data_IF_957543489899
#
_entry.id   IF_957543489899
#
_cell.length_a   1.000
_cell.length_b   1.000
_cell.length_c   1.000
_cell.angle_alpha   90.00
_cell.angle_beta   90.00
_cell.angle_gamma   90.00
#
_symmetry.space_group_name_H-M   'P 1'
#
loop_
_entity.id
_entity.type
_entity.pdbx_description
1 polymer ?
#
# COMPACT_ATOMS: atom_id res chain seq x y z
N UNK A 1 -0.56 -22.56 33.27
CA UNK A 1 0.02 -21.37 32.63
C UNK A 1 -1.35 -20.97 31.74
N UNK A 2 -2.23 -20.56 32.30
CA UNK A 2 -2.88 -19.65 31.23
C UNK A 2 -2.13 -18.62 30.20
N UNK A 3 -1.81 -19.34 28.84
CA UNK A 3 -1.51 -18.71 27.77
C UNK A 3 -2.32 -17.85 27.07
N UNK A 4 -1.71 -16.36 27.79
CA UNK A 4 -2.80 -15.18 27.46
C UNK A 4 -2.00 -14.77 26.54
N UNK A 5 -2.50 -14.55 25.38
CA UNK A 5 -2.29 -13.46 23.89
C UNK A 5 -2.85 -12.05 24.50
N UNK A 6 -1.49 -11.42 25.30
CA UNK A 6 -2.03 -9.97 25.49
C UNK A 6 -2.57 -9.08 24.11
N UNK A 7 -3.74 -8.22 24.53
CA UNK A 7 -4.44 -7.83 23.43
C UNK A 7 -3.74 -6.48 22.92
N UNK A 8 -2.66 -5.77 23.31
CA UNK A 8 -1.78 -5.28 22.97
C UNK A 8 -1.11 -5.99 21.45
N UNK A 9 -0.63 -6.89 21.92
CA UNK A 9 0.19 -7.85 20.73
C UNK A 9 -0.98 -8.31 19.89
N UNK A 10 -2.08 -8.48 20.02
CA UNK A 10 -3.09 -8.71 18.78
C UNK A 10 -3.54 -7.27 18.36
N UNK A 11 -3.49 -6.07 18.70
CA UNK A 11 -4.10 -5.12 17.99
C UNK A 11 -2.59 -4.54 17.29
N UNK A 12 -1.17 -4.73 17.34
CA UNK A 12 -0.36 -4.77 16.94
C UNK A 12 -0.06 -5.79 15.85
N UNK A 13 -0.52 -6.51 15.92
CA UNK A 13 -0.03 -7.53 15.06
C UNK A 13 -1.46 -7.45 14.08
N UNK A 14 -2.50 -7.17 13.94
CA UNK A 14 -3.79 -6.37 13.25
C UNK A 14 -3.40 -5.11 12.56
N UNK A 15 -2.50 -4.07 12.73
CA UNK A 15 -2.10 -3.20 12.31
C UNK A 15 -0.93 -3.60 11.28
N UNK A 16 0.09 -4.61 11.58
CA UNK A 16 0.80 -4.61 10.95
C UNK A 16 0.33 -5.56 9.40
N UNK A 17 -0.52 -6.81 9.89
CA UNK A 17 -1.66 -6.98 8.93
C UNK A 17 -1.94 -6.01 7.93
N UNK A 18 -3.42 -4.72 8.51
CA UNK A 18 -3.55 -4.21 7.97
C UNK A 18 -2.42 -2.85 6.79
N UNK A 19 -1.48 -2.98 7.40
CA UNK A 19 -0.17 -1.94 6.58
C UNK A 19 0.51 -2.99 5.54
N UNK A 20 0.45 -3.98 5.41
CA UNK A 20 0.28 -5.16 3.92
C UNK A 20 -0.22 -5.20 3.35
N UNK A 21 -1.80 -5.06 3.89
CA UNK A 21 -2.71 -5.16 2.98
C UNK A 21 -3.27 -4.07 1.86
N UNK A 22 -2.99 -2.90 2.58
CA UNK A 22 -2.95 -1.11 2.23
C UNK A 22 -1.81 -1.36 0.91
N UNK A 23 -0.41 -1.81 1.43
CA UNK A 23 0.82 -1.99 0.77
C UNK A 23 0.43 -2.44 -0.37
N UNK A 24 0.07 -3.90 -0.63
CA UNK A 24 -0.90 -4.33 -1.58
C UNK A 24 -1.50 -3.52 -2.65
N UNK A 25 -2.29 -2.60 -2.81
CA UNK A 25 -2.90 -1.53 -2.57
C UNK A 25 -2.32 -0.49 -3.23
N UNK A 26 -0.83 -0.27 -3.62
CA UNK A 26 0.06 0.88 -3.76
C UNK A 26 -0.14 2.07 -2.53
N UNK A 27 -1.12 1.70 -1.32
CA UNK A 27 -0.85 2.59 -0.38
C UNK A 27 0.49 2.77 0.59
N UNK A 28 0.72 3.90 1.56
CA UNK A 28 1.70 3.67 2.45
C UNK A 28 1.41 2.59 3.43
N UNK A 29 2.34 1.53 3.59
CA UNK A 29 2.58 1.04 4.66
C UNK A 29 2.13 1.75 6.07
N UNK A 30 3.09 2.62 6.45
CA UNK A 30 3.52 3.35 7.10
C UNK A 30 2.54 4.11 7.89
N UNK A 31 1.34 5.28 7.15
CA UNK A 31 -0.08 5.70 7.58
C UNK A 31 -0.98 5.03 7.75
N UNK A 32 -0.58 3.85 7.10
CA UNK A 32 -2.08 2.74 7.06
C UNK A 32 -1.51 1.69 8.53
N UNK A 33 -0.19 1.33 9.22
CA UNK A 33 0.11 0.84 10.27
C UNK A 33 -0.47 1.78 11.73
N UNK A 34 0.27 3.46 11.90
CA UNK A 34 -0.53 4.02 12.47
C UNK A 34 -1.69 4.18 12.55
N UNK A 35 -2.63 4.74 11.54
CA UNK A 35 -3.89 4.12 11.22
C UNK A 35 -4.51 3.36 11.98
N UNK A 36 -4.09 2.13 11.42
CA UNK A 36 -4.73 1.19 12.06
C UNK A 36 -4.59 0.44 13.97
N UNK A 37 -3.62 1.58 14.22
CA UNK A 37 -2.70 1.66 15.82
C UNK A 37 -4.19 2.38 16.14
N UNK A 38 -5.06 3.49 15.98
CA UNK A 38 -6.06 4.08 16.33
C UNK A 38 -7.16 3.38 16.19
N UNK A 39 -7.48 3.04 14.94
CA UNK A 39 -8.65 2.58 14.09
C UNK A 39 -9.18 1.52 14.54
N UNK A 40 -8.12 0.46 14.73
CA UNK A 40 -8.16 -1.05 14.55
C UNK A 40 -8.71 -1.36 13.57
N UNK A 41 -10.15 -2.34 13.87
CA UNK A 41 -10.65 -3.54 12.44
C UNK A 41 -11.53 -2.60 11.39
N UNK A 42 -11.77 -1.25 12.14
CA UNK A 42 -12.54 -0.62 11.21
C UNK A 42 -11.05 0.11 9.66
N UNK A 43 -10.19 -0.12 10.18
CA UNK A 43 -9.10 0.46 9.11
C UNK A 43 -9.45 -1.10 8.24
N UNK A 44 -8.95 -2.56 8.56
CA UNK A 44 -9.56 -3.45 7.97
C UNK A 44 -10.69 -3.90 7.02
N UNK A 45 -11.60 -3.03 7.76
CA UNK A 45 -12.88 -2.91 6.43
C UNK A 45 -12.44 -1.66 5.56
N UNK A 46 -12.13 -0.66 6.01
CA UNK A 46 -11.74 0.63 4.73
C UNK A 46 -10.44 -0.38 3.67
N UNK A 47 -9.77 -0.86 3.97
CA UNK A 47 -8.74 -1.42 3.44
C UNK A 47 -8.89 -2.07 2.03
N UNK A 48 -10.42 -3.31 2.66
CA UNK A 48 -10.63 -4.39 1.75
C UNK A 48 -12.15 -3.68 1.08
N UNK A 49 -12.89 -3.13 1.39
CA UNK A 49 -13.93 -2.69 0.47
C UNK A 49 -13.22 -0.95 -0.38
N UNK A 50 -12.71 -0.48 0.11
CA UNK A 50 -12.01 0.28 -1.21
C UNK A 50 -11.16 -0.47 -2.10
N UNK A 51 -11.41 -0.28 -3.28
CA UNK A 51 -10.37 -0.67 -4.50
C UNK A 51 -8.70 0.39 -4.50
N UNK A 52 -8.20 -0.13 -4.98
CA UNK A 52 -6.53 0.42 -5.38
C UNK A 52 -7.20 1.92 -5.41
N UNK A 53 -6.19 2.74 -5.62
CA UNK A 53 -6.22 3.89 -6.10
C UNK A 53 -5.86 3.79 -7.36
N UNK A 54 -6.29 4.48 -7.78
CA UNK A 54 -5.76 4.94 -9.77
C UNK A 54 -4.68 4.44 -9.67
N UNK A 55 -3.65 4.14 -10.32
CA UNK A 55 -2.61 4.48 -10.92
C UNK A 55 -2.78 5.56 -11.41
N UNK A 56 -1.79 6.47 -11.34
CA UNK A 56 -1.20 7.48 -11.91
C UNK A 56 -0.86 7.10 -13.10
N UNK A 57 -1.23 7.17 -14.42
CA UNK A 57 -0.50 6.60 -15.45
C UNK A 57 0.55 7.62 -15.69
N UNK A 58 2.15 7.03 -15.12
CA UNK A 58 3.06 7.51 -15.52
C UNK A 58 2.94 7.88 -17.12
N UNK A 59 2.59 9.35 -17.12
CA UNK A 59 2.92 9.25 -18.14
C UNK A 59 4.72 9.06 -19.33
N UNK A 60 4.22 7.72 -19.14
CA UNK A 60 5.16 7.73 -20.51
C UNK A 60 5.26 8.46 -21.81
N UNK A 61 4.74 9.60 -21.93
CA UNK A 61 5.28 10.20 -22.75
C UNK A 61 6.30 11.12 -22.89
N UNK A 62 7.17 9.42 -22.96
CA UNK A 62 8.08 9.66 -24.36
C UNK A 62 7.53 8.68 -25.33
N UNK A 63 7.30 9.18 -25.88
CA UNK A 63 7.50 8.56 -27.49
C UNK A 63 8.39 7.45 -27.44
N UNK A 64 8.17 6.45 -28.78
CA UNK A 64 9.53 5.83 -29.39
C UNK A 64 10.42 7.45 -29.46
N UNK A 65 11.36 7.34 -28.82
CA UNK A 65 12.33 8.32 -29.09
C UNK A 65 12.88 7.91 -30.81
N UNK A 66 12.61 8.70 -31.52
CA UNK A 66 12.55 9.04 -32.54
C UNK A 66 14.08 9.70 -33.32
N UNK A 67 15.08 8.44 -32.54
CA UNK A 67 16.24 9.02 -32.67
C UNK A 67 16.27 9.63 -34.20
N UNK A 68 17.13 11.01 -34.32
CA UNK A 68 17.18 11.32 -35.73
C UNK A 68 17.88 10.47 -36.47
N UNK A 69 18.07 10.14 -37.72
CA UNK A 69 18.75 9.53 -38.76
C UNK A 69 20.50 9.80 -38.86
N UNK A 70 21.42 8.81 -38.14
CA UNK A 70 22.24 9.24 -38.53
C UNK A 70 22.41 9.72 -39.81
N UNK A 71 23.54 10.65 -40.31
CA UNK A 71 23.41 11.12 -41.22
C UNK A 71 24.49 10.35 -42.17
N UNK A 72 23.86 9.46 -42.90
CA UNK A 72 25.38 8.61 -44.00
C UNK A 72 26.04 9.32 -44.37
N UNK A 73 27.42 9.20 -44.11
CA UNK A 73 29.21 9.88 -44.47
C UNK A 73 29.65 8.46 -44.80
#
# INVERSE_FOLDING_TARGET
MEDYVPQSLFWISLALINAGLAEQKNRSRLAWFFLSLLLGPVATFYIVATGAPAAIPTQAADGPVTLPPKSAG
#
